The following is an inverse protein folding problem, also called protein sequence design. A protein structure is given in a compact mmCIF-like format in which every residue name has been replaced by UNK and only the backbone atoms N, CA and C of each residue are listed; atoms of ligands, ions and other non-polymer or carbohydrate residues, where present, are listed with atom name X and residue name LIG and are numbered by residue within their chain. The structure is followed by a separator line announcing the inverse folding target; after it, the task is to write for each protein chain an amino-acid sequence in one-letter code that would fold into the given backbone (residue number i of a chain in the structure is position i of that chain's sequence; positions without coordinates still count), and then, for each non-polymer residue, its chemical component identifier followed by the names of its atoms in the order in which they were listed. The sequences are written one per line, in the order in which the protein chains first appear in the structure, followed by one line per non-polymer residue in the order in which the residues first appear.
data_IF_944680957286
#
_entry.id   IF_944680957286
#
_cell.length_a   1.000
_cell.length_b   1.000
_cell.length_c   1.000
_cell.angle_alpha   90.00
_cell.angle_beta   90.00
_cell.angle_gamma   90.00
#
_symmetry.space_group_name_H-M   'P 1'
#
loop_
_entity.id
_entity.type
_entity.pdbx_description
1 polymer ?
#
# COMPACT_ATOMS: atom_id res chain seq x y z
N UNK A 1 50.51 -67.85 -5.64
CA UNK A 1 49.14 -67.51 -6.22
C UNK A 1 48.32 -66.22 -6.41
N UNK A 2 48.74 -66.38 -7.91
CA UNK A 2 48.11 -64.91 -8.46
C UNK A 2 46.70 -65.05 -8.72
N UNK A 3 45.32 -64.03 -7.86
CA UNK A 3 44.06 -63.85 -8.40
C UNK A 3 44.06 -62.96 -9.38
N UNK A 4 43.80 -63.06 -10.75
CA UNK A 4 42.97 -61.98 -11.66
C UNK A 4 42.20 -61.38 -11.40
N UNK A 5 41.99 -60.45 -11.00
CA UNK A 5 40.24 -59.62 -11.24
C UNK A 5 40.58 -58.77 -12.63
N UNK A 6 39.50 -59.01 -13.77
CA UNK A 6 39.51 -58.00 -14.83
C UNK A 6 38.04 -57.04 -14.69
N UNK A 7 38.26 -55.98 -15.17
CA UNK A 7 36.74 -55.06 -14.81
C UNK A 7 36.02 -55.50 -15.76
N UNK A 8 34.62 -55.38 -15.85
CA UNK A 8 33.77 -55.22 -16.46
C UNK A 8 33.36 -54.06 -16.57
N UNK A 9 33.69 -53.15 -18.10
CA UNK A 9 33.14 -51.84 -18.63
C UNK A 9 31.77 -52.00 -18.55
N UNK A 10 30.61 -51.37 -17.72
CA UNK A 10 29.23 -51.02 -17.86
C UNK A 10 29.03 -49.76 -18.50
N UNK A 11 28.70 -50.15 -20.03
CA UNK A 11 28.29 -48.69 -20.62
C UNK A 11 27.13 -48.23 -20.36
N UNK A 12 26.93 -46.92 -19.60
CA UNK A 12 25.77 -46.09 -19.18
C UNK A 12 25.38 -45.27 -20.32
N UNK A 13 24.35 -46.01 -21.42
CA UNK A 13 23.76 -45.28 -22.57
C UNK A 13 22.70 -43.58 -21.63
N UNK A 14 23.52 -42.92 -21.76
CA UNK A 14 22.51 -41.95 -21.30
C UNK A 14 21.80 -41.24 -22.38
N UNK A 15 20.47 -41.34 -22.53
CA UNK A 15 19.66 -40.68 -23.32
C UNK A 15 19.41 -39.34 -22.76
N UNK A 16 19.67 -38.66 -23.43
CA UNK A 16 19.08 -37.02 -23.05
C UNK A 16 17.44 -37.07 -23.77
N UNK A 17 17.07 -36.79 -22.57
CA UNK A 17 15.52 -36.31 -22.34
C UNK A 17 16.09 -34.41 -23.34
N UNK A 18 15.60 -34.25 -24.08
CA UNK A 18 15.28 -32.81 -24.63
C UNK A 18 14.53 -32.43 -23.87
N UNK A 19 13.78 -31.95 -22.29
CA UNK A 19 12.80 -30.89 -22.22
C UNK A 19 12.76 -29.69 -23.03
N UNK A 20 12.03 -29.91 -24.24
CA UNK A 20 11.25 -28.86 -24.80
C UNK A 20 10.73 -27.88 -24.05
N UNK A 21 10.59 -26.60 -23.47
CA UNK A 21 10.41 -25.45 -22.53
C UNK A 21 8.71 -25.25 -23.87
N UNK A 22 7.52 -26.33 -23.21
CA UNK A 22 6.44 -25.60 -23.16
C UNK A 22 5.81 -25.22 -22.70
N UNK A 23 6.17 -23.33 -22.85
CA UNK A 23 5.63 -22.25 -22.56
C UNK A 23 3.64 -22.51 -22.71
N UNK A 24 2.91 -23.10 -22.40
CA UNK A 24 1.75 -22.79 -21.79
C UNK A 24 1.83 -21.58 -21.09
N UNK A 25 1.64 -20.34 -22.19
CA UNK A 25 1.40 -18.96 -20.97
C UNK A 25 0.41 -19.41 -20.16
N UNK A 26 0.00 -19.69 -18.95
CA UNK A 26 -1.43 -19.51 -18.35
C UNK A 26 -1.68 -18.54 -18.17
N UNK A 27 -3.12 -18.45 -18.44
CA UNK A 27 -3.77 -17.39 -18.65
C UNK A 27 -3.57 -17.06 -17.11
N UNK A 28 -2.70 -15.18 -16.92
CA UNK A 28 -2.72 -14.68 -15.82
C UNK A 28 -3.61 -14.41 -15.02
N UNK A 29 -5.25 -14.60 -15.26
CA UNK A 29 -5.97 -14.22 -14.29
C UNK A 29 -6.60 -15.74 -13.88
N UNK A 30 -6.14 -16.77 -14.71
CA UNK A 30 -6.26 -17.87 -13.61
C UNK A 30 -5.83 -18.27 -12.69
N UNK A 31 -4.59 -17.25 -12.39
CA UNK A 31 -3.72 -17.51 -11.27
C UNK A 31 -3.93 -16.44 -10.38
N UNK A 32 -4.91 -15.32 -11.05
CA UNK A 32 -5.61 -14.46 -9.55
C UNK A 32 -6.78 -15.52 -9.05
N UNK A 33 -7.42 -15.99 -9.72
CA UNK A 33 -8.59 -17.20 -9.21
C UNK A 33 -7.89 -17.98 -8.31
N UNK A 34 -6.73 -18.96 -8.63
CA UNK A 34 -6.26 -19.36 -7.57
C UNK A 34 -5.74 -19.18 -6.28
N UNK A 35 -5.33 -17.47 -6.42
CA UNK A 35 -4.85 -16.37 -5.47
C UNK A 35 -6.14 -16.25 -4.39
N UNK A 36 -7.41 -15.44 -4.72
CA UNK A 36 -8.19 -15.50 -4.16
C UNK A 36 -8.92 -17.17 -3.69
N UNK A 37 -8.89 -18.02 -4.64
CA UNK A 37 -9.38 -19.41 -3.95
C UNK A 37 -8.52 -20.37 -2.59
N UNK A 38 -6.98 -19.55 -2.76
CA UNK A 38 -6.19 -19.72 -1.37
C UNK A 38 -6.33 -19.05 -0.43
N UNK A 39 -7.00 -17.84 -0.29
CA UNK A 39 -6.88 -17.18 1.17
C UNK A 39 -7.99 -17.50 1.92
N UNK A 40 -7.22 -17.59 2.76
CA UNK A 40 -7.81 -17.57 4.30
C UNK A 40 -8.96 -16.50 5.18
N UNK A 41 -10.12 -17.28 5.13
CA UNK A 41 -11.28 -16.25 5.63
C UNK A 41 -11.28 -16.13 7.12
N UNK A 42 -11.70 -14.85 7.48
CA UNK A 42 -12.20 -14.62 8.89
C UNK A 42 -13.07 -15.78 9.21
N UNK A 43 -13.20 -16.22 10.59
CA UNK A 43 -14.13 -16.92 11.20
C UNK A 43 -13.97 -16.63 12.93
N UNK A 44 -14.93 -15.94 13.28
CA UNK A 44 -15.41 -15.62 14.73
C UNK A 44 -16.67 -16.80 14.93
N UNK A 45 -16.44 -17.01 16.64
CA UNK A 45 -17.49 -17.31 17.30
C UNK A 45 -18.52 -16.37 17.53
N UNK A 46 -19.88 -17.17 17.75
CA UNK A 46 -20.92 -16.59 17.83
C UNK A 46 -21.01 -16.18 19.60
N UNK A 47 -20.24 -15.16 19.51
CA UNK A 47 -20.01 -14.38 20.64
C UNK A 47 -20.07 -12.98 20.89
N UNK A 48 -21.19 -12.04 20.97
CA UNK A 48 -20.94 -10.50 21.04
C UNK A 48 -21.06 -9.72 22.46
N UNK A 49 -19.94 -8.81 22.30
CA UNK A 49 -20.55 -8.14 23.83
C UNK A 49 -20.32 -6.46 23.00
N UNK A 50 -20.89 -5.37 23.87
CA UNK A 50 -20.98 -4.00 23.60
C UNK A 50 -19.88 -3.11 23.93
N UNK A 51 -19.40 -2.03 23.40
CA UNK A 51 -18.43 -1.27 24.27
C UNK A 51 -19.28 -0.48 25.73
N UNK A 52 -20.59 -0.22 25.53
CA UNK A 52 -21.02 0.34 26.87
C UNK A 52 -21.15 -0.81 27.65
N UNK A 53 -20.92 -1.93 27.90
CA UNK A 53 -20.88 -2.74 28.79
C UNK A 53 -19.81 -2.74 29.80
N UNK A 54 -18.46 -2.27 29.03
CA UNK A 54 -17.15 -1.63 29.17
C UNK A 54 -17.27 -0.26 29.50
N UNK A 55 -18.46 0.47 29.66
CA UNK A 55 -18.37 1.70 30.21
C UNK A 55 -18.36 3.03 29.14
N UNK A 56 -18.39 2.52 27.73
CA UNK A 56 -18.44 3.21 27.03
C UNK A 56 -19.95 4.37 26.79
N UNK A 57 -19.50 6.10 26.74
CA UNK A 57 -21.12 6.35 26.86
C UNK A 57 -20.82 7.26 25.60
N UNK A 58 -22.05 7.31 24.88
CA UNK A 58 -21.99 8.05 23.80
C UNK A 58 -22.43 9.24 23.49
N UNK A 59 -21.53 10.21 22.69
CA UNK A 59 -21.70 11.79 22.79
C UNK A 59 -20.96 12.83 23.84
N UNK A 60 -20.37 11.74 24.86
CA UNK A 60 -19.39 12.66 26.29
C UNK A 60 -18.25 12.31 25.35
N UNK A 61 -17.35 14.10 25.24
CA UNK A 61 -16.18 13.72 24.17
C UNK A 61 -15.33 14.29 25.38
N UNK A 62 -15.46 14.68 26.67
CA UNK A 62 -14.62 14.69 27.78
C UNK A 62 -14.69 13.04 28.09
N UNK A 63 -15.28 12.10 28.39
CA UNK A 63 -14.95 10.63 28.71
C UNK A 63 -14.15 10.38 27.77
N UNK A 64 -13.21 9.96 26.91
CA UNK A 64 -13.00 9.10 25.98
C UNK A 64 -12.92 6.82 25.85
N UNK A 65 -13.67 6.95 25.07
CA UNK A 65 -14.02 5.60 25.34
C UNK A 65 -13.20 4.29 25.01
N UNK A 66 -11.61 4.58 25.19
CA UNK A 66 -10.59 4.04 25.03
C UNK A 66 -10.58 2.90 25.67
N UNK A 67 -10.44 3.28 26.81
CA UNK A 67 -10.17 1.56 27.91
C UNK A 67 -11.47 0.84 27.48
N UNK A 68 -12.79 1.45 27.43
CA UNK A 68 -14.07 0.84 27.14
C UNK A 68 -13.54 -0.41 26.02
N UNK A 69 -13.42 0.35 24.66
CA UNK A 69 -13.50 -0.14 23.79
C UNK A 69 -11.79 -1.92 24.26
N UNK A 70 -10.49 -1.11 24.69
CA UNK A 70 -9.71 -1.51 24.43
C UNK A 70 -10.02 -3.03 25.34
N UNK A 71 -10.81 -2.67 26.41
CA UNK A 71 -10.87 -3.74 27.83
C UNK A 71 -12.02 -5.13 27.38
N UNK A 72 -13.59 -4.64 26.20
CA UNK A 72 -14.13 -5.15 25.90
C UNK A 72 -13.09 -5.66 24.33
N UNK A 73 -12.48 -5.59 23.59
CA UNK A 73 -11.60 -6.22 22.70
C UNK A 73 -10.55 -7.65 23.70
N UNK A 74 -10.19 -6.99 24.85
CA UNK A 74 -8.89 -7.92 25.77
C UNK A 74 -10.34 -9.19 26.59
N UNK A 75 -11.54 -8.72 26.73
CA UNK A 75 -12.32 -9.57 27.28
C UNK A 75 -12.79 -10.65 26.30
N UNK A 76 -12.74 -9.95 25.26
CA UNK A 76 -13.55 -10.73 23.61
C UNK A 76 -12.37 -12.33 23.46
N UNK A 77 -11.16 -11.65 23.15
CA UNK A 77 -9.74 -12.53 23.02
C UNK A 77 -9.63 -13.42 23.79
N UNK A 78 -9.68 -13.12 25.45
CA UNK A 78 -9.46 -14.16 26.31
C UNK A 78 -9.89 -14.85 26.54
N UNK A 79 -11.60 -15.24 25.96
CA UNK A 79 -12.92 -15.48 25.65
C UNK A 79 -12.79 -16.85 24.69
N UNK A 80 -11.76 -16.75 24.22
CA UNK A 80 -11.46 -17.19 22.71
C UNK A 80 -11.77 -16.75 21.43
N UNK A 81 -12.35 -15.57 21.39
CA UNK A 81 -12.92 -14.49 20.50
C UNK A 81 -13.90 -14.25 20.18
N UNK A 82 -15.06 -13.38 18.95
CA UNK A 82 -15.94 -12.89 18.61
C UNK A 82 -16.34 -11.58 18.70
N UNK A 83 -17.41 -10.93 18.77
CA UNK A 83 -17.44 -9.54 18.03
C UNK A 83 -17.40 -8.53 19.38
N UNK A 84 -16.92 -7.67 19.15
CA UNK A 84 -17.02 -5.94 19.88
C UNK A 84 -17.77 -5.54 19.20
N UNK A 85 -18.62 -4.94 19.47
CA UNK A 85 -19.97 -3.87 18.63
C UNK A 85 -19.74 -2.65 19.48
N UNK A 86 -19.66 -1.26 18.30
CA UNK A 86 -19.39 -0.32 18.93
C UNK A 86 -21.38 0.04 17.85
N UNK A 87 -21.93 0.35 19.48
CA UNK A 87 -22.99 0.69 18.98
C UNK A 87 -23.64 2.19 17.77
N UNK A 88 -25.21 2.38 18.01
CA UNK A 88 -25.15 3.67 17.07
C UNK A 88 -24.76 4.75 18.56
N UNK A 89 -24.37 6.27 17.71
CA UNK A 89 -23.52 7.08 18.26
C UNK A 89 -22.42 7.32 18.02
N UNK A 90 -21.68 8.55 18.65
CA UNK A 90 -20.75 9.03 18.33
C UNK A 90 -19.86 9.03 19.58
N UNK A 91 -18.80 7.94 19.60
CA UNK A 91 -17.89 8.13 20.69
C UNK A 91 -16.61 8.72 20.40
N UNK A 92 -16.13 9.12 21.23
CA UNK A 92 -14.80 9.93 21.29
C UNK A 92 -13.92 8.70 21.77
N UNK A 93 -12.21 8.55 21.68
CA UNK A 93 -11.43 7.57 21.55
C UNK A 93 -10.18 8.25 21.19
N UNK A 94 -8.96 7.38 22.29
CA UNK A 94 -7.65 7.86 21.66
C UNK A 94 -7.50 6.19 20.82
N UNK A 95 -6.18 5.50 21.07
CA UNK A 95 -5.87 4.45 19.92
C UNK A 95 -6.27 3.74 20.23
N UNK A 96 -6.65 2.42 19.61
CA UNK A 96 -7.39 1.28 19.63
C UNK A 96 -6.69 -0.04 19.17
N UNK A 97 -6.51 -1.15 20.56
CA UNK A 97 -5.57 -2.02 19.51
C UNK A 97 -6.19 -3.48 19.41
N UNK A 98 -6.31 -3.87 18.57
CA UNK A 98 -7.16 -4.77 17.95
C UNK A 98 -6.10 -6.08 18.25
N UNK A 99 -7.02 -7.29 18.86
CA UNK A 99 -6.36 -8.91 19.33
C UNK A 99 -6.91 -9.62 18.46
N UNK A 100 -6.08 -10.79 18.10
CA UNK A 100 -6.23 -12.54 17.35
C UNK A 100 -8.21 -12.57 17.99
N UNK A 101 -8.51 -13.38 17.06
CA UNK A 101 -9.98 -13.77 16.85
C UNK A 101 -10.74 -12.82 17.48
N UNK A 102 -10.45 -11.14 17.07
CA UNK A 102 -11.44 -10.35 17.21
C UNK A 102 -12.15 -9.36 16.24
N UNK A 103 -13.22 -9.20 16.13
CA UNK A 103 -13.97 -8.46 15.22
C UNK A 103 -14.44 -7.18 15.76
N UNK A 104 -14.11 -6.21 15.52
CA UNK A 104 -14.23 -4.85 15.40
C UNK A 104 -15.92 -4.25 15.17
N UNK A 105 -16.90 -4.27 15.19
CA UNK A 105 -17.88 -4.40 14.23
C UNK A 105 -18.77 -2.79 14.97
N UNK A 106 -18.76 -2.16 13.68
CA UNK A 106 -19.16 -0.19 13.76
C UNK A 106 -20.85 -0.42 13.00
N UNK A 107 -22.00 -0.27 14.34
CA UNK A 107 -23.45 -0.22 13.26
C UNK A 107 -23.15 0.76 12.03
N UNK A 108 -24.21 1.27 11.38
CA UNK A 108 -24.00 1.76 10.48
C UNK A 108 -24.36 3.35 11.14
N UNK A 109 -24.93 3.97 11.96
CA UNK A 109 -25.26 4.60 13.30
C UNK A 109 -24.02 4.66 14.00
N UNK A 110 -22.80 3.93 13.89
CA UNK A 110 -21.77 4.22 15.11
C UNK A 110 -20.80 5.20 14.46
N UNK A 111 -20.11 6.50 15.37
CA UNK A 111 -19.03 6.98 14.59
C UNK A 111 -17.63 6.86 16.01
N UNK A 112 -16.78 6.33 15.42
CA UNK A 112 -15.59 6.59 16.43
C UNK A 112 -14.69 7.79 16.20
N UNK A 113 -14.73 8.56 16.80
CA UNK A 113 -13.78 10.05 16.63
C UNK A 113 -12.23 10.07 17.36
N UNK A 114 -11.61 9.93 16.64
CA UNK A 114 -10.51 10.10 17.56
C UNK A 114 -9.85 11.66 17.66
N UNK A 115 -9.24 11.60 19.44
CA UNK A 115 -8.54 12.54 19.85
C UNK A 115 -8.01 13.27 18.98
N UNK A 116 -7.12 14.27 18.82
CA UNK A 116 -6.16 15.34 18.41
C UNK A 116 -4.93 14.99 19.58
N UNK A 117 -5.28 14.78 20.61
CA UNK A 117 -4.31 14.98 21.83
C UNK A 117 -2.96 13.99 21.86
N UNK A 118 -2.06 14.27 21.16
CA UNK A 118 -0.85 13.90 20.80
C UNK A 118 -0.54 12.91 22.20
N UNK A 119 -0.40 13.16 22.99
CA UNK A 119 -0.25 12.51 24.69
C UNK A 119 -0.79 11.27 24.66
N UNK A 120 -1.96 11.16 24.25
CA UNK A 120 -2.91 9.73 24.29
C UNK A 120 -2.24 8.80 23.11
N UNK A 121 -1.52 8.88 22.41
CA UNK A 121 -0.70 8.44 21.49
C UNK A 121 0.56 7.22 22.00
N UNK A 122 1.16 8.05 22.92
CA UNK A 122 2.47 6.77 23.54
C UNK A 122 2.23 6.47 25.24
N UNK A 123 3.16 5.50 24.94
CA UNK A 123 4.24 5.34 24.82
C UNK A 123 4.17 4.63 22.87
N UNK A 124 5.66 5.26 22.33
CA UNK A 124 5.69 4.52 20.74
C UNK A 124 5.21 3.07 20.48
N UNK A 125 4.67 2.74 19.68
CA UNK A 125 4.83 1.27 18.85
C UNK A 125 5.74 0.88 17.91
N UNK A 126 5.95 -0.45 17.72
CA UNK A 126 6.79 -1.04 16.79
C UNK A 126 5.78 -0.62 14.87
N UNK A 127 6.42 0.69 14.26
CA UNK A 127 5.89 0.71 13.45
C UNK A 127 6.72 0.98 11.78
N UNK A 128 6.45 1.26 10.79
CA UNK A 128 6.68 1.87 9.77
C UNK A 128 6.22 2.80 9.06
N UNK A 129 7.33 3.89 8.87
CA UNK A 129 6.81 5.48 8.31
C UNK A 129 7.43 5.61 7.06
N UNK A 130 6.98 5.99 5.90
CA UNK A 130 7.35 5.69 4.62
C UNK A 130 8.98 4.57 4.02
N UNK A 131 8.24 3.49 4.21
CA UNK A 131 8.81 2.73 4.53
C UNK A 131 10.59 2.00 5.33
N UNK A 132 10.13 2.76 6.41
CA UNK A 132 11.41 3.16 7.22
C UNK A 132 11.20 2.57 8.55
N UNK A 133 11.72 1.17 9.19
CA UNK A 133 11.16 0.64 10.23
C UNK A 133 11.63 1.57 11.76
N UNK A 134 10.42 2.25 12.62
CA UNK A 134 10.76 2.87 13.76
C UNK A 134 9.56 2.39 14.74
N UNK A 135 9.67 3.04 16.30
CA UNK A 135 8.90 2.97 17.20
C UNK A 135 8.51 4.37 17.20
N UNK A 136 6.87 4.19 17.01
CA UNK A 136 6.16 5.73 16.68
C UNK A 136 5.14 6.26 17.13
N UNK A 137 4.37 7.05 16.94
CA UNK A 137 3.07 7.82 17.52
C UNK A 137 1.86 6.65 17.01
N UNK A 138 1.51 5.80 18.37
CA UNK A 138 0.51 4.67 18.23
C UNK A 138 -0.57 5.01 17.11
N UNK A 139 -0.65 4.54 15.91
CA UNK A 139 -2.10 4.36 15.08
C UNK A 139 -3.38 4.57 15.35
N UNK A 140 -4.37 4.92 14.69
CA UNK A 140 -5.78 5.24 15.38
C UNK A 140 -6.16 3.73 15.81
N UNK A 141 -6.13 3.05 15.05
CA UNK A 141 -6.35 0.97 15.17
C UNK A 141 -5.41 0.80 14.85
N UNK A 142 -4.47 -0.06 15.30
CA UNK A 142 -3.36 -1.11 15.68
C UNK A 142 -3.67 -2.47 15.79
N UNK A 143 -2.94 -3.52 14.84
CA UNK A 143 -2.62 -4.83 15.64
C UNK A 143 -1.29 -4.89 14.75
N UNK A 144 -0.57 -6.00 16.03
CA UNK A 144 0.57 -6.16 15.70
C UNK A 144 1.02 -7.56 15.89
N UNK A 145 1.25 -8.64 15.39
CA UNK A 145 1.71 -10.00 15.15
C UNK A 145 0.07 -10.63 15.48
N UNK A 146 -0.85 -10.24 15.58
CA UNK A 146 -2.30 -10.74 15.44
C UNK A 146 -2.62 -11.72 14.27
N UNK A 147 -3.45 -12.53 14.49
CA UNK A 147 -4.11 -13.78 13.42
C UNK A 147 -5.85 -13.86 13.84
N UNK A 148 -6.48 -13.49 12.55
CA UNK A 148 -8.30 -13.41 12.00
C UNK A 148 -8.97 -12.74 13.03
N UNK A 149 -8.62 -11.32 12.73
CA UNK A 149 -8.93 -10.04 12.72
C UNK A 149 -9.84 -9.55 11.87
N UNK A 150 -10.88 -8.92 12.38
CA UNK A 150 -11.69 -7.71 11.60
C UNK A 150 -11.95 -6.97 12.03
N UNK A 151 -12.43 -5.81 11.46
CA UNK A 151 -12.44 -4.10 11.10
C UNK A 151 -14.46 -4.66 10.17
N UNK A 152 -15.31 -4.29 11.19
CA UNK A 152 -16.48 -4.06 9.96
C UNK A 152 -17.77 -3.72 10.59
N UNK A 153 -18.97 -3.74 9.76
CA UNK A 153 -19.96 -2.86 9.57
C UNK A 153 -20.00 -1.23 8.75
N UNK A 154 -21.11 -0.94 8.94
CA UNK A 154 -21.76 0.61 8.05
C UNK A 154 -20.99 1.86 8.94
N UNK A 155 -20.75 1.83 10.12
CA UNK A 155 -20.21 3.21 10.89
C UNK A 155 -18.90 3.82 10.65
N UNK A 156 -18.37 4.84 10.77
CA UNK A 156 -17.40 5.76 10.27
C UNK A 156 -16.24 5.97 11.43
N UNK A 157 -15.35 5.83 10.87
CA UNK A 157 -13.88 6.21 11.43
C UNK A 157 -13.47 7.61 11.18
N UNK A 158 -13.44 8.41 12.24
CA UNK A 158 -12.81 9.85 11.86
C UNK A 158 -11.53 10.08 12.96
N UNK A 159 -10.39 9.78 11.98
CA UNK A 159 -8.84 10.78 12.59
C UNK A 159 -9.28 12.00 13.12
N UNK A 160 -10.35 12.71 12.71
CA UNK A 160 -10.17 14.05 12.80
C UNK A 160 -8.99 15.24 12.66
N UNK A 161 -8.12 14.61 11.95
CA UNK A 161 -7.15 15.57 11.00
C UNK A 161 -7.23 16.71 10.39
N UNK A 162 -6.28 17.63 10.61
CA UNK A 162 -6.99 19.52 9.81
C UNK A 162 -5.67 19.64 9.96
N UNK A 163 -5.71 21.15 9.61
CA UNK A 163 -4.16 21.60 9.43
C UNK A 163 -4.15 22.30 10.66
N UNK A 164 -4.90 22.72 12.04
CA UNK A 164 -4.39 22.71 13.24
C UNK A 164 -3.88 21.88 13.93
N UNK A 165 -4.15 20.97 13.68
CA UNK A 165 -3.55 19.83 14.27
C UNK A 165 -2.60 18.74 13.45
N UNK A 166 -3.10 17.37 13.58
CA UNK A 166 -1.90 16.52 12.83
C UNK A 166 -1.38 16.94 11.51
N UNK A 167 -2.40 17.80 10.40
CA UNK A 167 -1.79 18.25 9.30
C UNK A 167 -0.11 19.45 9.40
N UNK A 168 -0.99 20.64 10.13
CA UNK A 168 -0.21 21.43 10.47
C UNK A 168 1.04 20.67 10.96
N UNK A 169 1.09 19.54 12.29
CA UNK A 169 1.79 18.84 12.83
C UNK A 169 2.99 18.25 11.80
N UNK A 170 2.95 18.04 10.71
CA UNK A 170 3.43 16.98 9.49
C UNK A 170 4.22 18.63 8.93
N UNK A 171 3.61 19.43 8.78
CA UNK A 171 4.71 20.56 8.26
C UNK A 171 5.76 20.63 9.19
N UNK A 172 5.29 20.91 10.53
CA UNK A 172 6.39 21.53 11.15
C UNK A 172 7.89 20.28 11.64
N UNK A 173 6.86 19.32 11.75
CA UNK A 173 7.70 17.84 12.19
C UNK A 173 8.49 17.24 10.81
N UNK A 174 7.73 16.97 9.99
CA UNK A 174 8.03 15.89 8.99
C UNK A 174 8.72 16.70 7.02
N UNK A 175 7.60 17.70 7.42
CA UNK A 175 7.82 18.84 5.91
C UNK A 175 8.59 19.79 6.10
N UNK A 176 10.34 20.19 6.49
CA UNK A 176 10.74 21.30 5.78
C UNK A 176 11.11 21.30 4.40
N UNK A 177 10.98 22.47 4.21
CA UNK A 177 12.12 22.63 2.61
C UNK A 177 13.12 22.43 2.33
N UNK A 178 13.70 21.30 1.23
CA UNK A 178 14.58 20.61 0.89
C UNK A 178 14.87 21.09 -0.26
N UNK A 179 16.26 20.88 -0.26
CA UNK A 179 17.34 20.92 0.41
C UNK A 179 17.42 22.50 1.43
N UNK A 180 18.34 22.54 2.42
CA UNK A 180 18.24 23.23 3.18
C UNK A 180 19.82 23.87 3.03
N UNK A 181 19.71 25.06 3.54
CA UNK A 181 20.87 25.66 3.40
C UNK A 181 21.43 25.20 4.55
N UNK A 182 22.53 24.55 4.47
CA UNK A 182 23.67 24.12 5.80
C UNK A 182 24.49 25.26 6.27
N UNK A 183 24.37 26.15 6.14
CA UNK A 183 25.20 27.61 6.27
C UNK A 183 23.90 28.43 7.02
N UNK A 184 22.32 28.37 6.94
CA UNK A 184 21.68 29.50 7.77
C UNK A 184 21.28 28.17 8.88
N UNK A 185 22.08 29.27 9.95
CA UNK A 185 21.79 28.66 11.52
C UNK A 185 20.04 28.81 12.35
N UNK A 186 19.52 29.40 11.59
CA UNK A 186 17.90 28.85 11.54
C UNK A 186 17.31 27.91 10.82
N UNK A 187 18.48 27.33 9.85
CA UNK A 187 17.76 26.22 9.30
C UNK A 187 17.17 25.22 10.30
N UNK A 188 15.88 25.11 10.19
CA UNK A 188 14.87 24.17 11.04
C UNK A 188 15.09 22.50 10.44
N UNK A 189 16.04 22.33 9.75
CA UNK A 189 16.09 20.49 9.50
C UNK A 189 17.35 19.74 9.65
N UNK A 190 18.19 19.83 9.97
CA UNK A 190 18.73 19.66 11.13
C UNK A 190 17.58 18.71 12.38
N UNK A 191 17.28 19.25 12.74
CA UNK A 191 16.43 18.48 14.19
C UNK A 191 14.79 17.91 13.50
N UNK A 192 14.51 17.82 11.31
CA UNK A 192 13.23 17.16 11.54
C UNK A 192 13.55 15.84 11.72
N UNK A 193 11.64 15.40 12.25
CA UNK A 193 11.73 13.71 12.62
C UNK A 193 11.53 13.11 11.27
N UNK A 194 11.29 13.70 10.27
CA UNK A 194 11.32 12.85 9.52
C UNK A 194 12.61 12.63 8.61
N UNK A 195 13.70 13.63 8.46
CA UNK A 195 14.87 13.66 8.59
C UNK A 195 15.68 12.67 9.06
N UNK A 196 15.84 12.42 10.51
CA UNK A 196 15.94 11.87 11.13
C UNK A 196 15.80 10.31 11.09
N UNK A 197 14.57 9.94 10.53
CA UNK A 197 14.32 8.55 10.04
C UNK A 197 15.05 8.37 9.37
N UNK A 198 15.22 9.47 8.00
CA UNK A 198 15.98 8.69 6.53
C UNK A 198 17.19 8.51 6.56
N UNK A 199 17.69 9.39 7.80
CA UNK A 199 18.94 8.99 8.34
C UNK A 199 19.74 7.68 9.05
N UNK A 200 18.60 7.23 9.92
CA UNK A 200 18.36 5.99 10.56
C UNK A 200 18.11 4.79 9.50
N UNK A 201 17.76 4.83 8.94
CA UNK A 201 17.54 3.89 7.56
C UNK A 201 18.55 3.93 6.57
N UNK A 202 19.25 4.63 6.47
CA UNK A 202 20.45 4.82 5.89
C UNK A 202 21.76 4.27 6.19
N UNK A 203 21.53 4.72 7.58
CA UNK A 203 22.71 4.32 8.60
C UNK A 203 22.76 3.12 9.04
N UNK A 204 21.58 2.22 9.02
CA UNK A 204 21.00 1.06 9.46
C UNK A 204 20.96 0.82 11.18
N UNK A 205 20.74 2.02 11.40
CA UNK A 205 20.75 2.25 13.22
C UNK A 205 19.42 1.08 13.37
N UNK A 206 20.05 0.51 14.71
CA UNK A 206 19.32 -0.62 15.45
C UNK A 206 18.23 -0.23 15.85
N UNK A 207 17.05 -0.20 15.92
CA UNK A 207 15.53 0.07 16.26
C UNK A 207 15.21 0.46 17.65
N UNK A 208 16.44 -0.10 18.95
CA UNK A 208 16.02 0.64 19.99
C UNK A 208 15.99 2.21 19.76
N UNK A 209 17.26 2.75 18.78
CA UNK A 209 17.88 3.95 18.62
C UNK A 209 16.61 4.46 17.65
N UNK A 210 15.66 4.01 17.26
CA UNK A 210 14.41 4.75 16.26
C UNK A 210 13.56 4.80 17.12
N UNK A 211 13.33 5.21 17.96
CA UNK A 211 11.78 6.02 18.75
C UNK A 211 12.11 7.31 19.36
N UNK A 212 10.48 7.19 18.49
CA UNK A 212 10.18 8.95 18.78
C UNK A 212 9.23 9.43 20.36
N UNK A 213 9.26 10.31 20.73
CA UNK A 213 8.51 10.49 21.78
C UNK A 213 7.19 11.62 21.42
N UNK A 214 6.15 11.58 22.41
CA UNK A 214 5.54 12.47 22.10
C UNK A 214 5.59 14.36 21.35
N UNK A 215 6.79 14.53 21.51
CA UNK A 215 7.15 15.92 20.98
C UNK A 215 7.67 15.72 19.55
N UNK A 216 8.04 14.89 19.14
CA UNK A 216 8.74 14.13 17.85
C UNK A 216 8.37 13.40 17.38
N UNK A 217 7.25 12.47 17.58
CA UNK A 217 6.49 11.74 16.57
C UNK A 217 6.04 12.06 15.58
N UNK A 218 5.93 11.28 14.41
CA UNK A 218 5.42 11.40 13.47
C UNK A 218 4.36 11.05 12.93
N UNK A 219 2.88 11.66 12.11
CA UNK A 219 1.90 11.51 11.95
C UNK A 219 1.44 10.30 12.02
N UNK A 220 0.52 9.62 12.71
CA UNK A 220 0.19 7.69 12.83
C UNK A 220 -0.83 7.81 11.46
N UNK A 221 -0.71 6.49 11.13
CA UNK A 221 -1.84 6.03 10.27
C UNK A 221 -3.01 5.93 10.76
N UNK A 222 -4.18 5.48 10.00
CA UNK A 222 -5.50 5.84 10.80
C UNK A 222 -5.79 3.70 11.07
N UNK A 223 -5.23 2.87 9.93
CA UNK A 223 -5.49 1.29 10.16
C UNK A 223 -3.95 1.01 9.79
N UNK A 224 -3.35 0.80 11.06
CA UNK A 224 -1.90 -0.18 10.97
C UNK A 224 -1.66 -1.49 11.31
N UNK A 225 -2.26 -2.38 10.42
CA UNK A 225 -1.86 -3.91 10.78
C UNK A 225 -0.63 -4.38 10.49
N UNK A 226 0.09 -4.57 11.35
CA UNK A 226 1.83 -5.06 11.42
C UNK A 226 2.11 -6.79 11.70
N UNK A 227 2.60 -7.40 10.96
CA UNK A 227 2.66 -9.09 10.70
C UNK A 227 1.43 -9.58 11.03
N UNK A 228 0.03 -8.90 10.85
CA UNK A 228 -0.74 -9.75 10.83
C UNK A 228 -1.32 -10.92 9.77
N UNK A 229 -1.61 -12.07 10.03
CA UNK A 229 -2.38 -12.51 9.10
C UNK A 229 -3.75 -13.16 9.07
N UNK A 230 -4.76 -13.19 8.05
CA UNK A 230 -6.23 -13.49 7.80
C UNK A 230 -6.62 -12.39 8.19
N UNK A 231 -7.04 -10.53 7.60
CA UNK A 231 -7.37 -9.60 8.00
C UNK A 231 -8.47 -9.31 7.11
N UNK A 232 -9.91 -9.25 7.88
CA UNK A 232 -10.71 -8.58 6.98
C UNK A 232 -11.11 -6.77 7.64
N UNK A 233 -11.13 -5.64 6.50
CA UNK A 233 -11.85 -4.90 6.91
C UNK A 233 -12.37 -4.53 5.50
N UNK A 234 -13.59 -4.12 6.17
CA UNK A 234 -15.17 -4.39 5.24
C UNK A 234 -16.17 -3.60 5.85
N UNK A 235 -16.72 -2.39 4.73
CA UNK A 235 -18.02 -1.58 4.78
C UNK A 235 -17.66 -0.50 5.54
N UNK A 236 -16.68 -0.17 6.51
CA UNK A 236 -16.84 0.96 7.11
C UNK A 236 -16.25 2.32 6.47
N UNK A 237 -16.50 3.45 7.29
CA UNK A 237 -16.28 5.05 6.21
C UNK A 237 -14.94 5.27 6.68
N UNK A 238 -14.05 5.53 6.31
CA UNK A 238 -12.84 6.04 6.77
C UNK A 238 -12.80 7.86 6.38
N UNK A 239 -12.33 8.72 7.45
CA UNK A 239 -12.62 9.99 7.13
C UNK A 239 -11.30 10.54 7.90
N UNK A 240 -10.82 11.28 7.59
CA UNK A 240 -9.66 12.75 8.32
C UNK A 240 -8.62 12.28 8.83
N UNK A 241 -8.25 11.32 8.14
CA UNK A 241 -6.74 10.36 8.20
C UNK A 241 -5.70 11.07 8.79
N UNK A 242 -4.89 10.99 9.81
CA UNK A 242 -3.28 11.87 9.99
C UNK A 242 -2.90 11.87 8.82
N UNK A 243 -2.28 10.39 8.30
CA UNK A 243 -1.28 10.10 7.57
C UNK A 243 -1.93 8.73 6.46
N UNK A 244 -1.35 8.23 5.69
CA UNK A 244 -1.69 6.83 5.06
C UNK A 244 -3.30 6.41 5.60
N UNK A 245 -4.42 6.18 5.09
CA UNK A 245 -5.66 5.68 5.70
C UNK A 245 -5.49 4.14 5.92
N UNK A 246 -5.19 2.84 5.08
CA UNK A 246 -5.23 1.87 5.64
C UNK A 246 -3.43 1.07 5.35
N UNK A 247 -2.77 1.30 6.01
CA UNK A 247 -1.36 0.71 5.61
C UNK A 247 -1.11 -0.97 6.49
N UNK A 248 -1.68 -1.88 5.42
CA UNK A 248 -1.09 -3.31 6.34
C UNK A 248 0.47 -3.25 5.93
N UNK A 249 1.27 -3.88 7.04
CA UNK A 249 2.48 -4.28 6.81
C UNK A 249 3.05 -5.35 7.37
N UNK A 250 3.33 -6.48 5.87
CA UNK A 250 3.80 -7.86 6.44
C UNK A 250 2.89 -8.39 6.70
N UNK A 251 1.55 -8.09 5.98
CA UNK A 251 0.33 -8.91 6.30
C UNK A 251 -0.35 -9.56 5.37
N UNK A 252 -0.39 -11.11 5.71
CA UNK A 252 -0.66 -12.30 4.41
C UNK A 252 -2.81 -12.83 5.18
N UNK A 253 -2.92 -12.58 3.79
CA UNK A 253 -4.60 -13.03 3.41
C UNK A 253 -5.19 -11.97 3.76
N UNK A 254 -5.26 -10.84 3.28
CA UNK A 254 -6.01 -9.47 3.66
C UNK A 254 -7.31 -9.07 2.81
N UNK A 255 -8.39 -8.64 3.30
CA UNK A 255 -9.19 -8.48 2.26
C UNK A 255 -10.02 -7.16 2.69
N UNK A 256 -9.91 -6.55 2.08
CA UNK A 256 -10.51 -4.73 1.73
C UNK A 256 -11.69 -4.52 1.08
N UNK A 257 -12.91 -4.67 1.83
CA UNK A 257 -14.22 -4.65 0.81
C UNK A 257 -15.03 -3.52 1.23
N UNK A 258 -15.58 -2.89 0.02
CA UNK A 258 -16.68 -2.33 0.21
C UNK A 258 -16.47 -0.81 1.27
N UNK A 259 -15.31 -0.74 1.57
CA UNK A 259 -14.65 0.34 1.99
C UNK A 259 -15.03 1.70 1.36
N UNK A 260 -15.77 3.22 2.33
CA UNK A 260 -15.42 4.32 1.50
C UNK A 260 -14.17 5.11 2.27
N UNK A 261 -13.28 5.25 1.72
CA UNK A 261 -12.36 6.62 2.09
C UNK A 261 -12.65 7.92 1.35
N UNK A 262 -12.54 8.75 2.90
CA UNK A 262 -12.57 10.50 1.98
C UNK A 262 -11.60 11.04 3.02
N UNK A 263 -10.86 11.47 2.28
CA UNK A 263 -9.41 12.04 3.24
C UNK A 263 -8.39 12.61 2.35
N UNK A 264 -8.71 13.89 2.34
CA UNK A 264 -8.02 15.19 1.25
C UNK A 264 -6.71 15.60 2.14
N UNK A 265 -6.44 14.87 3.24
CA UNK A 265 -5.21 15.54 3.80
C UNK A 265 -3.73 14.78 3.35
N UNK A 266 -2.66 15.90 3.87
CA UNK A 266 -1.42 15.96 3.05
C UNK A 266 -1.09 14.34 3.31
N UNK A 267 0.22 13.30 1.81
CA UNK A 267 0.00 11.95 2.03
C UNK A 267 -0.98 10.90 2.65
N UNK A 268 -2.47 11.43 2.16
CA UNK A 268 -3.61 10.66 2.14
C UNK A 268 -3.59 9.62 1.06
N UNK A 269 -3.03 9.19 1.29
CA UNK A 269 -3.15 7.42 0.21
C UNK A 269 -3.98 6.63 1.02
N UNK A 270 -4.99 6.08 0.49
CA UNK A 270 -5.84 5.32 0.56
C UNK A 270 -5.83 3.86 1.43
N UNK A 271 -5.18 3.11 0.66
CA UNK A 271 -4.40 2.09 0.82
C UNK A 271 -3.13 1.19 0.77
N UNK A 272 -2.41 0.66 1.36
CA UNK A 272 -0.54 1.11 1.25
C UNK A 272 -0.27 -0.47 1.82
N UNK A 273 -0.73 -1.41 0.97
CA UNK A 273 -0.24 -2.72 1.26
C UNK A 273 1.29 -2.55 1.24
N UNK A 274 1.94 -2.89 2.02
CA UNK A 274 4.13 -2.77 2.21
C UNK A 274 4.53 -4.05 2.87
N UNK A 275 4.57 -4.63 1.84
CA UNK A 275 5.58 -6.06 1.76
C UNK A 275 4.47 -7.37 2.31
N UNK A 276 3.17 -7.24 1.78
CA UNK A 276 1.82 -8.08 1.79
C UNK A 276 1.84 -9.10 1.18
N UNK A 277 0.98 -10.30 1.76
CA UNK A 277 0.72 -11.24 0.17
C UNK A 277 -0.56 -12.02 0.51
N UNK A 278 -1.48 -11.98 -0.91
CA UNK A 278 -2.81 -12.35 -1.49
C UNK A 278 -3.32 -11.37 -0.12
N UNK A 279 -3.92 -10.50 -1.28
CA UNK A 279 -4.57 -8.82 -0.70
C UNK A 279 -5.49 -8.83 -1.99
N UNK A 280 -6.61 -8.81 -1.43
CA UNK A 280 -7.88 -8.19 -1.92
C UNK A 280 -8.52 -6.95 -1.53
N UNK A 281 -8.51 -5.88 -2.98
CA UNK A 281 -9.00 -4.87 -2.18
C UNK A 281 -10.28 -4.70 -3.54
N UNK A 282 -11.49 -4.73 -2.86
CA UNK A 282 -12.75 -4.90 -4.26
C UNK A 282 -13.94 -4.29 -3.19
N UNK A 283 -14.44 -3.70 -4.32
CA UNK A 283 -16.03 -2.80 -4.44
C UNK A 283 -16.01 -1.54 -2.98
N UNK A 284 -14.73 -0.68 -3.13
CA UNK A 284 -14.27 0.11 -2.78
C UNK A 284 -14.03 1.68 -3.37
N UNK A 285 -14.55 2.56 -2.37
CA UNK A 285 -14.54 4.35 -3.12
C UNK A 285 -13.51 5.00 -2.42
N UNK A 286 -12.48 4.94 -3.20
CA UNK A 286 -11.05 5.86 -3.27
C UNK A 286 -11.65 7.47 -3.46
N UNK A 287 -11.36 8.56 -2.84
CA UNK A 287 -11.32 9.86 -2.42
C UNK A 287 -10.01 10.80 -1.72
N UNK A 288 -8.83 10.27 -2.45
CA UNK A 288 -7.67 10.86 -1.61
C UNK A 288 -7.16 12.11 -1.95
N UNK A 289 -6.04 12.91 -1.07
CA UNK A 289 -5.48 13.70 -1.13
C UNK A 289 -3.90 13.41 -1.54
N UNK A 290 -3.52 11.96 -2.06
CA UNK A 290 -2.17 11.64 -2.65
C UNK A 290 -2.59 10.01 -3.05
N UNK A 291 -1.99 9.13 -3.48
CA UNK A 291 -2.59 7.98 -4.71
C UNK A 291 -3.78 7.05 -3.13
N UNK A 292 -4.56 6.91 -4.38
CA UNK A 292 -5.51 5.86 -3.68
C UNK A 292 -5.08 4.56 -3.34
N UNK A 293 -4.75 3.76 -4.08
CA UNK A 293 -3.69 2.72 -3.67
C UNK A 293 -2.73 2.41 -3.66
N UNK A 294 -1.45 2.46 -2.88
CA UNK A 294 -0.08 2.31 -3.60
C UNK A 294 0.25 1.45 -2.61
N UNK A 295 0.72 0.40 -3.22
CA UNK A 295 1.54 -0.78 -3.18
C UNK A 295 3.09 -0.60 -2.49
N UNK A 296 3.93 -1.10 -1.56
CA UNK A 296 4.89 -1.08 -1.03
C UNK A 296 5.67 -1.91 -0.54
N UNK A 297 7.04 -1.79 -0.62
CA UNK A 297 7.73 -3.19 -0.22
C UNK A 297 9.11 -2.64 0.44
N UNK A 298 9.26 -1.24 0.98
CA UNK A 298 10.34 -0.73 1.93
C UNK A 298 10.79 0.29 1.63
N UNK A 299 11.88 0.98 2.19
CA UNK A 299 12.84 2.19 1.29
C UNK A 299 13.83 1.73 1.74
N UNK A 300 14.88 2.03 0.33
CA UNK A 300 16.19 2.33 0.64
C UNK A 300 17.07 0.73 1.43
N UNK A 301 17.74 1.01 2.01
CA UNK A 301 18.27 0.21 2.81
C UNK A 301 17.52 -1.12 3.85
N UNK A 302 16.24 -0.20 4.56
CA UNK A 302 15.43 -0.94 5.30
C UNK A 302 14.54 -2.02 4.57
N UNK A 303 14.40 -1.39 3.45
CA UNK A 303 13.58 -2.32 2.14
C UNK A 303 14.19 -3.75 1.38
N UNK A 304 15.39 -3.16 1.80
CA UNK A 304 16.78 -4.21 1.01
C UNK A 304 16.98 -5.06 2.02
N UNK A 305 16.86 -4.74 3.24
CA UNK A 305 17.52 -5.67 4.56
C UNK A 305 16.40 -6.46 4.61
N UNK A 306 14.71 -6.19 4.66
CA UNK A 306 13.87 -7.24 4.90
C UNK A 306 14.14 -8.06 3.36
N UNK A 307 14.13 -7.52 2.09
CA UNK A 307 13.73 -8.27 0.79
C UNK A 307 12.22 -8.57 0.95
N UNK A 308 11.35 -8.28 1.51
CA UNK A 308 10.34 -8.97 1.49
C UNK A 308 9.31 -8.02 0.40
N UNK A 309 8.81 -8.83 -0.34
CA UNK A 309 7.88 -8.22 -1.53
C UNK A 309 6.55 -7.75 -1.12
N UNK A 310 5.79 -6.86 -2.14
CA UNK A 310 4.30 -7.26 -1.76
C UNK A 310 4.21 -8.11 -3.31
N UNK A 311 3.21 -9.05 -2.99
CA UNK A 311 2.76 -10.32 -4.22
C UNK A 311 1.20 -10.46 -3.85
N UNK A 312 0.79 -10.93 -5.39
CA UNK A 312 -0.50 -11.40 -5.39
C UNK A 312 -1.42 -10.70 -4.67
N UNK A 313 -1.76 -9.10 -5.41
CA UNK A 313 -2.64 -8.24 -4.72
C UNK A 313 -3.69 -8.40 -6.33
N UNK A 314 -5.15 -8.44 -5.75
CA UNK A 314 -6.42 -8.00 -6.59
C UNK A 314 -6.86 -6.81 -6.58
N UNK A 315 -7.10 -6.12 -7.08
CA UNK A 315 -7.60 -4.67 -7.30
C UNK A 315 -9.18 -4.76 -7.96
N UNK A 316 -9.93 -4.89 -7.42
CA UNK A 316 -11.61 -5.11 -8.70
C UNK A 316 -12.62 -4.28 -7.98
N UNK A 317 -13.25 -3.94 -9.31
CA UNK A 317 -14.77 -3.67 -9.21
C UNK A 317 -14.71 -1.96 -7.95
N UNK A 318 -13.81 -1.35 -8.28
CA UNK A 318 -13.33 -0.13 -7.22
C UNK A 318 -13.48 1.15 -8.22
N UNK A 319 -13.49 2.35 -7.19
CA UNK A 319 -13.63 3.31 -8.11
C UNK A 319 -12.76 4.34 -7.58
N UNK A 320 -11.86 5.12 -8.19
CA UNK A 320 -10.87 5.90 -7.59
C UNK A 320 -11.92 7.42 -8.03
N UNK A 321 -12.29 8.22 -7.27
CA UNK A 321 -12.96 9.37 -7.43
C UNK A 321 -11.93 10.80 -7.02
N UNK A 322 -10.85 10.56 -6.81
CA UNK A 322 -9.77 11.71 -6.77
C UNK A 322 -8.71 10.85 -5.99
N UNK A 323 -7.15 11.36 -6.32
CA UNK A 323 -6.20 11.04 -6.35
C UNK A 323 -5.19 11.60 -6.78
N UNK A 324 -3.84 11.35 -6.36
CA UNK A 324 -2.30 11.54 -7.38
C UNK A 324 -2.35 9.90 -8.11
N UNK A 325 -2.73 9.20 -7.66
CA UNK A 325 -2.76 7.70 -8.92
C UNK A 325 -3.78 7.15 -8.42
N UNK A 326 -4.28 6.07 -9.55
CA UNK A 326 -5.36 5.47 -9.41
C UNK A 326 -4.54 3.74 -8.29
N UNK A 327 -3.85 3.22 -9.16
CA UNK A 327 -3.33 1.87 -8.47
C UNK A 327 -1.96 2.06 -8.92
N UNK A 328 -1.23 2.92 -7.76
CA UNK A 328 0.32 2.49 -7.87
C UNK A 328 1.21 1.44 -6.99
N UNK A 329 2.47 1.60 -7.44
CA UNK A 329 3.35 0.46 -7.15
C UNK A 329 4.90 1.51 -6.69
N UNK A 330 4.97 1.89 -5.41
CA UNK A 330 6.09 2.35 -5.43
C UNK A 330 5.68 3.84 -4.18
N UNK A 331 6.65 5.01 -4.28
CA UNK A 331 8.30 4.81 -4.28
C UNK A 331 8.60 3.68 -3.59
N UNK A 332 8.26 3.21 -2.36
CA UNK A 332 9.05 2.62 -0.98
C UNK A 332 8.79 1.42 -1.72
N UNK A 333 9.83 0.55 -2.41
CA UNK A 333 9.26 -0.68 -3.63
C UNK A 333 10.93 -1.38 -3.79
N UNK A 334 11.42 -1.20 -2.46
CA UNK A 334 12.77 -1.85 -2.32
C UNK A 334 13.24 -3.16 -2.45
N UNK A 335 12.03 -4.06 -1.96
CA UNK A 335 11.85 -5.22 -1.69
C UNK A 335 11.14 -5.86 -3.38
N UNK A 336 11.30 -5.30 -3.91
CA UNK A 336 10.51 -5.74 -5.25
C UNK A 336 8.72 -5.57 -5.43
N UNK A 337 8.37 -6.32 -6.29
CA UNK A 337 7.16 -6.60 -6.28
C UNK A 337 6.55 -7.86 -7.25
N UNK A 338 5.32 -8.71 -7.71
CA UNK A 338 5.07 -9.43 -8.49
C UNK A 338 3.42 -9.17 -8.36
N UNK A 339 3.21 -9.75 -9.85
CA UNK A 339 1.40 -9.96 -9.78
C UNK A 339 0.19 -9.65 -8.92
N UNK A 340 0.27 -8.18 -9.77
CA UNK A 340 -0.76 -7.42 -9.56
C UNK A 340 -2.14 -7.63 -10.34
N UNK A 341 -3.27 -7.43 -10.25
CA UNK A 341 -4.44 -7.72 -11.22
C UNK A 341 -5.31 -6.51 -10.72
N UNK A 342 -5.64 -5.91 -11.93
CA UNK A 342 -6.43 -4.77 -11.85
C UNK A 342 -7.62 -5.14 -12.82
N UNK A 343 -8.79 -4.95 -11.99
CA UNK A 343 -9.94 -5.25 -12.89
C UNK A 343 -11.50 -4.69 -12.71
N UNK A 344 -12.28 -4.33 -13.61
CA UNK A 344 -13.19 -3.74 -13.46
C UNK A 344 -13.18 -2.04 -12.82
N UNK A 345 -12.38 -1.53 -12.94
CA UNK A 345 -12.30 -0.58 -12.14
C UNK A 345 -12.34 1.08 -12.72
N UNK A 346 -13.55 1.95 -11.82
CA UNK A 346 -13.81 3.14 -12.44
C UNK A 346 -12.85 4.75 -12.12
N UNK A 347 -12.38 5.05 -13.14
CA UNK A 347 -11.65 6.47 -12.92
C UNK A 347 -11.79 7.41 -13.42
N UNK A 348 -12.39 8.46 -12.68
CA UNK A 348 -13.12 9.94 -13.56
C UNK A 348 -12.58 10.85 -12.51
N UNK A 349 -11.48 11.79 -12.63
CA UNK A 349 -11.25 12.98 -11.92
C UNK A 349 -10.37 13.92 -12.61
N UNK A 350 -10.40 15.05 -12.73
CA UNK A 350 -9.79 16.03 -13.26
C UNK A 350 -8.27 16.19 -12.19
N UNK A 351 -8.37 16.00 -10.97
CA UNK A 351 -7.29 15.47 -9.75
C UNK A 351 -6.45 14.66 -10.22
N UNK A 352 -6.93 13.38 -10.79
CA UNK A 352 -6.23 12.47 -10.51
C UNK A 352 -5.34 12.24 -11.81
N UNK A 353 -3.93 12.43 -11.08
CA UNK A 353 -2.61 12.99 -11.70
C UNK A 353 -2.67 11.45 -13.22
N UNK A 354 -2.79 10.03 -12.69
CA UNK A 354 -2.14 8.67 -13.47
C UNK A 354 -3.61 7.49 -12.67
N UNK A 355 -3.64 6.80 -13.79
CA UNK A 355 -4.45 5.52 -13.65
C UNK A 355 -3.66 4.66 -13.00
N UNK A 356 -2.64 4.39 -13.82
CA UNK A 356 -1.89 3.34 -13.36
C UNK A 356 -0.23 3.91 -13.36
N UNK A 357 0.46 3.49 -12.49
CA UNK A 357 1.87 4.31 -11.65
C UNK A 357 2.82 3.36 -11.65
N UNK A 358 3.94 3.15 -12.04
CA UNK A 358 4.93 2.79 -11.53
C UNK A 358 6.02 3.70 -11.05
N UNK A 359 6.19 3.50 -9.91
CA UNK A 359 7.50 4.99 -9.60
C UNK A 359 8.69 4.46 -8.33
N UNK A 360 9.76 4.81 -8.74
CA UNK A 360 11.16 4.03 -8.41
C UNK A 360 12.66 4.63 -8.51
N UNK A 361 13.43 4.59 -8.02
CA UNK A 361 14.70 4.80 -8.47
C UNK A 361 16.16 3.62 -8.13
N UNK A 362 16.82 4.62 -8.26
CA UNK A 362 18.44 3.37 -8.07
C UNK A 362 18.93 4.09 -6.80
N UNK A 363 18.08 4.24 -6.15
CA UNK A 363 18.29 4.87 -4.61
C UNK A 363 17.45 3.53 -3.61
N UNK A 364 16.01 2.78 -4.51
CA UNK A 364 15.46 1.90 -3.89
C UNK A 364 16.22 0.15 -4.95
N UNK A 365 16.07 0.39 -6.25
CA UNK A 365 16.23 -1.13 -6.63
C UNK A 365 14.84 -1.44 -6.94
N UNK A 366 14.87 -3.31 -6.77
CA UNK A 366 13.62 -3.79 -6.87
C UNK A 366 13.04 -4.30 -8.29
N UNK A 367 12.67 -5.31 -8.72
CA UNK A 367 11.91 -6.02 -9.37
C UNK A 367 10.23 -5.58 -9.40
N UNK A 368 10.14 -4.78 -10.48
CA UNK A 368 8.20 -5.17 -10.37
C UNK A 368 8.21 -6.14 -11.73
N UNK A 369 6.95 -7.03 -11.85
CA UNK A 369 7.19 -7.61 -12.46
C UNK A 369 5.09 -8.02 -12.47
N UNK A 370 4.75 -8.73 -13.73
CA UNK A 370 3.88 -9.50 -13.66
C UNK A 370 2.06 -8.55 -13.22
N UNK A 371 2.10 -7.17 -14.03
CA UNK A 371 1.13 -6.38 -13.48
C UNK A 371 0.16 -6.43 -15.08
N UNK A 372 -0.85 -7.04 -14.49
CA UNK A 372 -2.08 -7.19 -15.19
C UNK A 372 -3.07 -6.34 -14.99
N UNK A 373 -3.72 -5.55 -16.02
CA UNK A 373 -4.56 -4.42 -15.70
C UNK A 373 -5.91 -4.94 -16.98
N UNK A 374 -7.01 -5.27 -16.55
CA UNK A 374 -8.40 -4.98 -17.48
C UNK A 374 -9.59 -4.30 -17.14
N UNK A 375 -10.07 -4.00 -18.78
CA UNK A 375 -11.74 -3.48 -18.37
C UNK A 375 -11.86 -2.18 -17.21
N UNK A 376 -10.38 -1.12 -17.34
CA UNK A 376 -11.19 0.11 -16.67
C UNK A 376 -11.50 1.03 -17.26
N UNK A 377 -12.41 1.78 -16.58
CA UNK A 377 -12.97 3.05 -17.78
C UNK A 377 -12.32 4.19 -16.79
N UNK A 378 -11.88 4.76 -17.86
CA UNK A 378 -11.69 6.80 -17.46
C UNK A 378 -11.84 7.70 -18.02
N UNK A 379 -13.05 8.18 -17.26
CA UNK A 379 -13.46 9.38 -17.52
C UNK A 379 -12.15 10.49 -18.07
N UNK A 380 -11.31 11.17 -17.55
CA UNK A 380 -10.33 11.66 -16.86
C UNK A 380 -9.10 11.35 -16.18
N UNK A 381 -7.74 11.91 -16.35
CA UNK A 381 -7.03 12.02 -15.44
C UNK A 381 -5.71 13.00 -15.99
N UNK A 382 -4.85 13.28 -15.17
CA UNK A 382 -4.85 15.00 -15.44
C UNK A 382 -2.97 14.68 -16.08
N UNK A 383 -2.52 13.01 -16.09
CA UNK A 383 -1.84 13.47 -16.99
C UNK A 383 -1.07 11.93 -18.04
N UNK A 384 -1.51 10.75 -16.76
CA UNK A 384 -1.48 9.59 -18.10
C UNK A 384 -1.69 8.11 -17.65
N UNK A 385 -2.65 7.56 -18.92
CA UNK A 385 -3.05 6.40 -18.30
C UNK A 385 -2.48 5.18 -17.59
N UNK A 386 -0.72 5.26 -18.37
CA UNK A 386 0.19 4.35 -17.98
C UNK A 386 1.24 5.42 -17.43
N UNK A 387 1.94 5.26 -16.31
CA UNK A 387 3.18 5.93 -16.25
C UNK A 387 4.44 5.23 -15.44
N UNK A 388 5.34 5.14 -15.95
CA UNK A 388 6.68 4.41 -15.51
C UNK A 388 7.60 5.34 -15.37
N UNK A 389 8.29 5.18 -14.36
CA UNK A 389 9.17 6.27 -13.55
C UNK A 389 10.34 5.48 -12.56
N UNK A 390 11.59 5.50 -13.38
CA UNK A 390 12.78 4.75 -12.91
C UNK A 390 13.44 6.19 -12.30
N UNK A 391 13.26 7.18 -12.67
CA UNK A 391 14.19 8.33 -12.08
C UNK A 391 13.05 9.13 -11.01
N UNK A 392 12.63 8.67 -10.14
CA UNK A 392 11.65 9.22 -9.04
C UNK A 392 12.11 9.37 -7.89
N UNK A 393 12.10 10.74 -7.37
CA UNK A 393 12.80 11.53 -6.10
C UNK A 393 14.33 11.27 -6.35
N UNK A 394 14.93 11.87 -7.89
CA UNK A 394 16.14 11.86 -8.17
C UNK A 394 17.21 12.71 -6.79
N UNK A 395 16.97 13.85 -6.18
CA UNK A 395 17.54 14.77 -4.91
C UNK A 395 17.40 14.03 -3.73
N UNK A 396 16.63 13.06 -3.42
CA UNK A 396 16.97 12.10 -2.52
C UNK A 396 18.56 11.85 -2.09
N UNK A 397 18.81 12.42 -0.68
CA UNK A 397 20.15 11.77 -0.15
C UNK A 397 19.80 10.52 0.43
N UNK A 398 20.51 9.79 -1.14
CA UNK A 398 20.13 8.36 -0.29
C UNK A 398 21.49 7.10 -1.31
N UNK A 399 22.12 6.64 -0.73
CA UNK A 399 22.66 5.47 -1.60
C UNK A 399 22.12 4.96 -2.80
N UNK A 400 22.71 5.33 -3.65
CA UNK A 400 22.33 5.02 -5.40
C UNK A 400 23.23 3.54 -5.87
N UNK A 401 23.28 3.42 -6.97
CA UNK A 401 23.38 2.15 -7.58
C UNK A 401 22.73 0.54 -7.30
N UNK A 402 21.48 0.98 -7.06
CA UNK A 402 20.34 -0.05 -6.51
C UNK A 402 19.13 -0.36 -7.70
N UNK A 403 20.43 -1.04 -9.50
CA UNK A 403 18.95 -1.04 -10.48
C UNK A 403 17.81 -1.26 -10.11
N UNK A 404 16.57 -1.08 -10.39
CA UNK A 404 15.43 -1.14 -10.65
C UNK A 404 14.93 -1.74 -11.82
N UNK A 405 13.87 -2.81 -11.86
CA UNK A 405 13.69 -3.09 -12.91
C UNK A 405 11.79 -3.64 -13.06
N UNK A 406 11.20 -3.02 -14.13
CA UNK A 406 9.78 -2.93 -14.91
C UNK A 406 9.93 -4.03 -15.65
N UNK A 407 9.30 -4.67 -15.71
CA UNK A 407 8.82 -5.65 -17.09
C UNK A 407 7.34 -6.44 -16.52
N UNK A 408 6.66 -7.49 -17.94
CA UNK A 408 5.81 -8.10 -17.93
C UNK A 408 4.34 -6.92 -17.53
N UNK A 409 4.30 -5.87 -18.16
CA UNK A 409 3.23 -4.80 -17.93
C UNK A 409 2.23 -5.12 -19.00
N UNK A 410 0.80 -5.42 -19.12
CA UNK A 410 -0.08 -5.71 -19.57
C UNK A 410 -1.23 -4.85 -19.49
N UNK A 411 -1.72 -3.91 -20.26
CA UNK A 411 -3.05 -3.38 -20.17
C UNK A 411 -3.56 -3.80 -21.14
N UNK A 412 -5.56 -4.50 -20.98
CA UNK A 412 -6.22 -4.84 -21.71
C UNK A 412 -7.39 -4.17 -21.83
N UNK A 413 -8.49 -3.61 -23.20
CA UNK A 413 -9.06 -2.86 -22.64
C UNK A 413 -9.51 -1.97 -21.76
N UNK A 414 -8.90 -1.21 -21.42
CA UNK A 414 -8.42 0.20 -20.91
C UNK A 414 -8.97 1.49 -21.93
N UNK A 415 -10.07 2.15 -21.26
CA UNK A 415 -10.68 3.01 -22.33
C UNK A 415 -10.09 4.68 -21.36
N UNK A 416 -10.13 5.42 -22.01
CA UNK A 416 -9.62 6.98 -21.70
C UNK A 416 -10.85 8.21 -22.45
N UNK A 417 -11.49 8.94 -21.91
CA UNK A 417 -11.66 9.80 -22.73
C UNK A 417 -10.85 11.11 -22.53
N UNK A 418 -10.12 11.73 -21.51
CA UNK A 418 -9.45 12.67 -21.30
C UNK A 418 -8.03 12.22 -20.53
N UNK A 419 -7.18 12.79 -21.11
CA UNK A 419 -5.62 12.95 -20.75
C UNK A 419 -4.83 13.74 -20.89
N UNK A 420 -3.51 14.06 -20.51
CA UNK A 420 -2.28 15.10 -21.86
C UNK A 420 -1.64 14.23 -22.40
N UNK A 421 -1.20 12.62 -21.77
CA UNK A 421 -0.66 11.39 -22.48
C UNK A 421 -1.01 10.39 -22.56
N UNK A 422 -1.10 9.99 -23.52
CA UNK A 422 -1.84 8.21 -23.13
C UNK A 422 -0.92 7.45 -22.59
N UNK A 423 0.43 7.33 -22.68
CA UNK A 423 1.31 6.68 -21.61
C UNK A 423 3.01 7.27 -21.86
N UNK A 424 3.36 7.38 -20.89
CA UNK A 424 4.60 8.11 -20.33
C UNK A 424 5.53 7.07 -19.70
N UNK A 425 7.06 7.27 -20.08
CA UNK A 425 8.24 6.20 -19.79
C UNK A 425 8.96 7.74 -19.01
N UNK A 426 9.93 7.07 -17.80
CA UNK A 426 11.09 7.52 -18.07
C UNK A 426 12.21 6.68 -17.25
N UNK A 427 12.66 5.97 -17.96
CA UNK A 427 13.53 5.14 -18.36
C UNK A 427 15.06 5.50 -17.68
N UNK A 428 15.82 4.43 -17.43
CA UNK A 428 17.30 5.09 -17.56
C UNK A 428 17.99 5.53 -19.01
N UNK A 429 19.17 5.98 -18.46
CA UNK A 429 19.77 6.75 -19.46
C UNK A 429 21.07 6.12 -20.07
N UNK A 430 21.26 5.19 -19.26
CA UNK A 430 22.24 3.89 -20.24
C UNK A 430 22.30 2.57 -19.47
N UNK A 431 20.82 2.17 -19.68
CA UNK A 431 20.64 1.11 -19.66
C UNK A 431 18.78 0.60 -19.88
N UNK A 432 18.54 -0.39 -20.51
CA UNK A 432 17.02 -0.84 -20.75
C UNK A 432 16.36 -1.20 -19.57
N UNK A 433 15.61 -0.93 -18.49
CA UNK A 433 15.05 -1.57 -17.40
C UNK A 433 13.61 -1.41 -17.68
N UNK A 434 12.96 -0.73 -18.47
CA UNK A 434 11.60 -1.20 -18.50
C UNK A 434 11.73 -1.58 -19.96
N UNK A 435 10.89 -3.19 -20.03
CA UNK A 435 10.84 -3.99 -20.80
C UNK A 435 9.55 -4.42 -21.14
N UNK A 436 9.09 -5.21 -22.02
CA UNK A 436 7.79 -6.41 -21.99
C UNK A 436 6.48 -5.49 -21.89
N UNK A 437 5.99 -4.24 -22.46
CA UNK A 437 4.89 -3.58 -22.02
C UNK A 437 4.22 -4.08 -23.06
N UNK A 438 2.96 -4.00 -22.45
CA UNK A 438 1.67 -4.78 -23.70
C UNK A 438 0.88 -3.65 -23.14
N UNK A 439 0.25 -2.85 -24.41
CA UNK A 439 -1.56 -2.22 -24.53
C UNK A 439 -2.55 -2.83 -25.82
N UNK A 440 -3.55 -3.87 -25.03
CA UNK A 440 -3.92 -4.54 -25.85
C UNK A 440 -5.40 -4.15 -25.86
N UNK A 441 -6.09 -3.50 -27.28
CA UNK A 441 -7.39 -3.22 -27.61
C UNK A 441 -7.89 -1.97 -26.58
N UNK A 442 -6.83 -1.23 -26.68
CA UNK A 442 -7.05 -0.12 -25.43
C UNK A 442 -7.59 1.29 -26.36
N UNK A 443 -8.25 2.18 -25.67
CA UNK A 443 -8.53 3.64 -26.61
C UNK A 443 -8.75 4.64 -25.68
N UNK A 444 -7.34 5.79 -26.11
CA UNK A 444 -7.62 6.53 -25.44
C UNK A 444 -8.24 8.02 -26.33
N UNK A 445 -8.97 8.22 -25.92
CA UNK A 445 -9.09 9.52 -26.45
C UNK A 445 -9.05 10.98 -25.86
N UNK A 446 -9.15 12.61 -26.44
CA UNK A 446 -8.89 13.42 -26.17
C UNK A 446 -7.70 13.65 -25.06
N UNK A 447 -6.68 12.62 -25.83
CA UNK A 447 -4.94 13.01 -25.68
C UNK A 447 -4.51 14.17 -26.18
N UNK A 448 -3.94 15.09 -25.24
CA UNK A 448 -3.85 16.61 -25.61
C UNK A 448 -2.35 16.69 -26.34
N UNK A 449 -1.27 15.60 -25.95
CA UNK A 449 0.10 15.62 -26.24
C UNK A 449 0.01 14.71 -26.91
N UNK A 450 1.62 14.25 -26.83
CA UNK A 450 1.78 13.12 -27.21
C UNK A 450 1.11 11.60 -26.55
N UNK A 451 0.91 10.48 -27.96
CA UNK A 451 -0.01 9.75 -27.47
C UNK A 451 1.34 8.59 -26.56
N UNK A 452 2.68 8.71 -26.55
CA UNK A 452 3.44 8.08 -26.46
C UNK A 452 4.82 8.90 -25.91
N UNK A 453 4.87 9.56 -24.52
CA UNK A 453 6.10 10.23 -24.16
C UNK A 453 6.74 9.34 -23.36
N UNK A 454 8.31 9.03 -24.06
CA UNK A 454 8.88 8.95 -23.36
C UNK A 454 10.83 9.23 -23.42
N UNK A 455 11.12 9.59 -22.04
CA UNK A 455 13.06 9.62 -22.11
C UNK A 455 13.59 8.64 -21.66
N UNK A 456 14.80 8.57 -21.50
CA UNK A 456 15.89 7.55 -21.68
C UNK A 456 15.51 6.20 -22.04
N UNK A 457 16.27 5.06 -21.99
CA UNK A 457 15.89 3.79 -22.47
C UNK A 457 14.40 3.18 -22.21
N UNK A 458 14.02 2.41 -23.21
CA UNK A 458 13.00 1.61 -22.98
C UNK A 458 13.27 0.67 -24.06
N UNK A 459 12.95 -0.74 -23.53
CA UNK A 459 12.64 -1.83 -24.40
C UNK A 459 11.55 -2.13 -25.20
N UNK A 460 11.12 -3.44 -25.20
CA UNK A 460 9.95 -4.01 -25.99
C UNK A 460 8.57 -3.06 -25.31
N UNK A 461 7.75 -2.21 -25.79
CA UNK A 461 6.59 -1.75 -26.12
C UNK A 461 5.90 -2.06 -26.93
N UNK A 462 4.72 -2.69 -26.93
CA UNK A 462 3.66 -3.56 -27.73
C UNK A 462 2.33 -2.82 -27.74
N UNK A 463 1.80 -2.25 -28.89
CA UNK A 463 0.60 -1.88 -28.93
C UNK A 463 -0.30 -2.65 -29.93
N UNK A 464 -1.42 -3.56 -29.65
CA UNK A 464 -2.16 -4.17 -30.00
C UNK A 464 -3.35 -4.16 -30.40
N UNK A 465 -3.76 -3.57 -31.56
CA UNK A 465 -5.65 -3.12 -31.65
C UNK A 465 -6.17 -1.98 -31.28
N UNK A 466 -4.64 -1.12 -30.79
CA UNK A 466 -4.67 0.11 -29.55
C UNK A 466 -4.75 1.14 -30.07
N UNK A 467 -5.77 2.05 -30.05
CA UNK A 467 -5.68 3.66 -30.91
C UNK A 467 -5.81 4.72 -29.88
N UNK A 468 -5.32 5.46 -29.82
CA UNK A 468 -5.05 6.90 -29.62
C UNK A 468 -5.87 8.40 -30.49
N UNK A 469 -6.77 8.86 -29.74
CA UNK A 469 -7.70 9.76 -30.81
C UNK A 469 -7.99 9.17 -32.45
N UNK A 470 -8.58 8.28 -31.83
CA UNK A 470 -9.05 7.30 -33.10
C UNK A 470 -8.18 6.60 -34.25
N UNK A 471 -5.92 6.58 -33.97
CA UNK A 471 -5.31 6.87 -34.83
C UNK A 471 -4.74 5.53 -33.89
N UNK A 472 -4.33 4.58 -34.79
CA UNK A 472 -3.72 3.42 -34.02
C UNK A 472 -2.82 3.39 -33.88
N UNK A 473 -2.16 2.63 -32.85
CA UNK A 473 -0.76 3.22 -32.24
C UNK A 473 0.82 2.57 -32.96
#
# INVERSE_FOLDING_TARGET
MLNNFRPVLLAALLTAAACSPSGTSSDPWAEADRVLASMTQVHFPDRAVSITDFGAVPGDSLQLATEAINNAILAVNQAGGGTVNVPDGTFWTGPVTLKSNVNLHLSDGAVLKFTTDVKQYFPAVPSRWEGIDCNNTHPLIYAYGETNIALTGGGTIDGCAAQDNWWGRGRITERRPWPLDPSDPKSPMMEGSRVRLLAWGESGAPMYERTYTETDGLRPQTLHFNRCTTVLIEGVTLLRSPFWVIHPLMCNDLTVRGVTINNDGPNGDGCDPESCRNVLIEDCVFNTGDDCIAIKSGRNEDGRKWGIPSENIIVRNCRMANGHGGVVIGSEISGGYRNLWVENCKMDSPNLDRVIRIKTSTARGGVIEGIHVRNVEVGQCREAVLRINLKYEQNEIAKRGFIPEVRDVTLERVTCRKSTYGVRFDGLDDEVRINDITLRDCAFEGVEKDPVLQSGLVGRVSFENSTVNGQAL
#
